data_IF_088902189403
#
_entry.id   IF_088902189403
#
_cell.length_a   1.000
_cell.length_b   1.000
_cell.length_c   1.000
_cell.angle_alpha   90.00
_cell.angle_beta   90.00
_cell.angle_gamma   90.00
#
_symmetry.space_group_name_H-M   'P 1'
#
loop_
_entity.id
_entity.type
_entity.pdbx_description
1 polymer ?
#
# COMPACT_ATOMS: atom_id res chain seq x y z
N UNK A 1 -8.51 -35.37 8.99
CA UNK A 1 -8.64 -34.64 9.90
C UNK A 1 -8.37 -33.04 9.43
N UNK A 2 -8.95 -32.33 8.93
CA UNK A 2 -8.37 -31.23 8.34
C UNK A 2 -8.14 -30.05 9.61
N UNK A 3 -7.15 -29.74 9.52
CA UNK A 3 -6.57 -28.33 10.38
C UNK A 3 -6.38 -27.25 9.81
N UNK A 4 -6.97 -25.94 10.07
CA UNK A 4 -7.48 -24.91 9.27
C UNK A 4 -6.60 -24.34 8.78
N UNK A 5 -7.09 -23.46 7.77
CA UNK A 5 -6.22 -21.83 7.30
C UNK A 5 -6.80 -20.72 7.66
N UNK A 6 -6.46 -20.51 9.08
CA UNK A 6 -7.45 -19.28 9.55
C UNK A 6 -6.45 -18.39 8.98
N UNK A 7 -7.69 -17.11 8.24
CA UNK A 7 -7.41 -16.33 7.88
C UNK A 7 -5.59 -15.18 8.77
N UNK A 8 -4.93 -14.73 8.43
CA UNK A 8 -3.94 -14.44 8.96
C UNK A 8 -4.02 -12.82 9.19
N UNK A 9 -5.09 -12.26 9.44
CA UNK A 9 -5.05 -10.59 9.81
C UNK A 9 -4.04 -10.24 10.62
N UNK A 10 -3.54 -8.71 10.61
CA UNK A 10 -2.53 -8.05 11.35
C UNK A 10 -2.06 -9.02 12.28
N UNK A 11 -1.20 -9.77 12.05
CA UNK A 11 -0.15 -9.70 13.51
C UNK A 11 0.79 -8.16 13.97
N UNK A 12 0.19 -7.58 15.45
CA UNK A 12 0.78 -7.30 15.44
C UNK A 12 2.73 -7.86 16.05
N UNK A 13 3.83 -7.75 15.50
CA UNK A 13 4.23 -8.48 15.41
C UNK A 13 5.41 -8.49 16.91
N UNK A 14 5.42 -9.47 17.64
CA UNK A 14 6.29 -9.19 18.87
C UNK A 14 7.78 -9.36 18.56
N UNK A 15 8.62 -8.46 18.84
CA UNK A 15 10.11 -9.19 18.90
C UNK A 15 10.82 -10.11 18.92
N UNK A 16 11.22 -10.76 18.71
CA UNK A 16 12.35 -12.10 18.71
C UNK A 16 12.89 -11.60 19.79
N UNK A 17 12.94 -12.55 20.80
CA UNK A 17 13.90 -12.42 21.97
C UNK A 17 14.87 -12.35 22.27
N UNK A 18 15.97 -12.55 21.30
CA UNK A 18 17.28 -12.82 20.97
C UNK A 18 18.01 -11.44 20.06
N UNK A 19 17.63 -10.45 20.96
CA UNK A 19 18.91 -9.27 20.64
C UNK A 19 18.94 -8.19 21.54
N UNK A 20 19.63 -8.65 22.71
CA UNK A 20 20.42 -8.58 23.54
C UNK A 20 22.10 -8.02 23.80
N UNK A 21 22.10 -7.19 23.37
CA UNK A 21 23.55 -6.57 23.57
C UNK A 21 24.03 -6.03 22.08
N UNK A 22 24.74 -4.69 21.50
CA UNK A 22 25.51 -4.05 21.55
C UNK A 22 25.11 -2.55 21.59
N UNK A 23 25.07 -2.12 22.68
CA UNK A 23 25.36 -0.61 23.56
C UNK A 23 26.89 -0.35 22.78
N UNK A 24 26.82 0.73 21.57
CA UNK A 24 28.10 1.58 21.67
C UNK A 24 28.08 2.90 20.83
N UNK A 25 27.40 3.67 21.68
CA UNK A 25 28.18 4.72 20.84
C UNK A 25 27.91 5.48 19.51
N UNK A 26 26.51 6.29 19.49
CA UNK A 26 26.54 7.51 18.05
C UNK A 26 26.00 8.41 18.75
N UNK A 27 26.76 9.93 18.88
CA UNK A 27 26.99 11.02 18.47
C UNK A 27 25.40 11.67 18.21
N UNK A 28 24.20 12.62 19.16
CA UNK A 28 23.84 13.27 18.80
C UNK A 28 24.18 13.89 17.29
N UNK A 29 23.68 13.58 16.08
CA UNK A 29 23.51 13.92 14.83
C UNK A 29 22.56 15.16 14.78
N UNK A 30 22.11 16.00 15.09
CA UNK A 30 21.20 17.35 14.47
C UNK A 30 20.88 16.88 12.90
N UNK A 31 20.26 15.96 12.22
CA UNK A 31 20.12 16.26 10.72
C UNK A 31 18.71 16.58 10.68
N UNK A 32 18.53 17.78 10.75
CA UNK A 32 16.96 18.28 10.25
C UNK A 32 17.15 19.24 9.22
N UNK A 33 17.88 18.79 8.04
CA UNK A 33 18.18 19.15 6.76
C UNK A 33 16.59 19.33 6.52
N UNK A 34 16.13 20.46 6.13
CA UNK A 34 14.89 21.48 5.27
C UNK A 34 15.27 20.30 4.04
N UNK A 35 14.08 19.48 3.54
CA UNK A 35 13.97 18.77 2.12
C UNK A 35 13.81 17.53 2.21
N UNK A 36 14.61 16.71 3.94
CA UNK A 36 14.10 15.35 3.63
C UNK A 36 12.95 14.32 3.78
N UNK A 37 12.93 13.74 3.08
CA UNK A 37 11.55 12.85 2.83
C UNK A 37 11.02 11.73 4.19
N UNK A 38 10.06 12.29 4.50
CA UNK A 38 10.08 11.29 5.85
C UNK A 38 8.91 9.63 5.27
N UNK A 39 8.45 9.77 4.07
CA UNK A 39 7.38 8.97 3.66
C UNK A 39 7.36 8.59 2.24
N UNK A 40 8.03 7.73 1.42
CA UNK A 40 7.42 7.35 0.15
C UNK A 40 6.89 6.29 0.00
N UNK A 41 5.68 6.38 -0.34
CA UNK A 41 4.19 5.20 -1.04
C UNK A 41 4.50 5.18 -2.36
N UNK A 42 4.50 4.33 -3.34
CA UNK A 42 4.04 3.58 -4.46
C UNK A 42 3.17 2.77 -4.62
N UNK A 43 1.98 2.42 -4.82
CA UNK A 43 1.11 1.83 -4.80
C UNK A 43 0.52 1.77 -5.94
N UNK A 44 0.34 0.34 -6.63
CA UNK A 44 -1.22 0.08 -7.61
C UNK A 44 -2.26 -0.67 -7.30
N UNK A 45 -3.01 -0.45 -7.75
CA UNK A 45 -4.20 -1.33 -6.99
C UNK A 45 -4.83 -2.25 -8.29
N UNK A 46 -4.58 -3.38 -8.11
CA UNK A 46 -5.22 -4.61 -9.46
C UNK A 46 -6.35 -4.66 -9.32
N UNK A 47 -7.60 -4.65 -10.53
CA UNK A 47 -9.04 -4.32 -10.64
C UNK A 47 -9.69 -4.81 -11.74
N UNK A 48 -10.78 -5.50 -11.81
CA UNK A 48 -11.54 -5.22 -12.98
C UNK A 48 -11.89 -4.62 -13.33
N UNK A 49 -11.64 -4.34 -14.96
CA UNK A 49 -11.65 -3.41 -15.19
C UNK A 49 -13.30 -2.27 -15.63
N UNK A 50 -14.24 -3.28 -15.00
CA UNK A 50 -15.54 -2.91 -15.16
C UNK A 50 -16.05 -2.25 -13.96
N UNK A 51 -15.47 -2.45 -13.28
CA UNK A 51 -16.03 -1.72 -11.69
C UNK A 51 -15.79 -0.54 -11.42
N UNK A 52 -16.94 -0.11 -10.96
CA UNK A 52 -16.72 1.33 -11.09
C UNK A 52 -15.84 2.06 -10.15
N UNK A 53 -15.18 3.14 -10.37
CA UNK A 53 -14.56 3.87 -8.69
C UNK A 53 -14.67 5.39 -9.39
N UNK A 54 -14.47 6.63 -8.09
CA UNK A 54 -13.88 7.21 -8.08
C UNK A 54 -12.59 7.51 -8.11
N UNK A 55 -12.01 8.63 -8.91
CA UNK A 55 -10.43 9.31 -8.64
C UNK A 55 -10.37 9.79 -7.50
N UNK A 56 -8.92 9.75 -7.03
CA UNK A 56 -8.56 10.91 -5.67
C UNK A 56 -9.35 12.20 -5.65
N UNK A 57 -9.88 11.99 -4.89
CA UNK A 57 -10.38 13.97 -4.30
C UNK A 57 -10.75 13.53 -2.97
N UNK A 58 -11.14 14.97 -2.46
CA UNK A 58 -11.18 15.26 -1.04
C UNK A 58 -12.44 14.97 -0.32
N UNK A 59 -12.84 14.21 0.48
CA UNK A 59 -14.28 13.61 1.16
C UNK A 59 -14.22 14.04 2.47
N UNK A 60 -15.62 13.50 3.15
CA UNK A 60 -16.19 13.63 4.70
C UNK A 60 -16.38 14.81 4.98
N UNK A 61 -16.77 14.98 6.22
CA UNK A 61 -17.67 15.97 6.99
C UNK A 61 -16.54 17.49 6.34
N UNK A 62 -15.12 17.54 6.69
CA UNK A 62 -14.51 18.75 6.43
C UNK A 62 -13.84 18.43 4.94
N UNK A 63 -13.62 17.85 3.81
CA UNK A 63 -13.01 17.54 3.03
C UNK A 63 -11.42 17.02 3.63
N UNK A 64 -11.42 15.92 4.90
CA UNK A 64 -10.63 16.15 5.44
C UNK A 64 -9.75 14.52 4.64
N UNK A 65 -10.52 13.87 3.59
CA UNK A 65 -9.84 12.74 3.40
C UNK A 65 -9.44 12.76 2.16
N UNK A 66 -8.23 12.12 1.83
CA UNK A 66 -8.45 12.09 0.42
C UNK A 66 -7.81 10.95 0.40
N UNK A 67 -8.96 10.13 -0.58
CA UNK A 67 -8.78 9.04 -1.50
C UNK A 67 -9.57 8.73 -3.11
N UNK A 68 -9.01 7.32 -3.48
CA UNK A 68 -10.38 7.01 -4.46
C UNK A 68 -10.95 6.41 -3.70
N UNK A 69 -12.68 6.10 -4.61
CA UNK A 69 -13.18 5.75 -3.83
C UNK A 69 -14.14 4.65 -4.90
N UNK A 70 -14.52 2.91 -4.03
CA UNK A 70 -15.52 2.14 -5.00
C UNK A 70 -16.50 2.52 -5.16
N UNK A 71 -17.23 1.97 -5.95
CA UNK A 71 -18.59 2.90 -6.91
C UNK A 71 -19.46 1.84 -7.02
N UNK A 72 -18.73 0.56 -7.00
CA UNK A 72 -19.56 -0.75 -7.12
C UNK A 72 -20.82 -1.14 -6.03
N UNK A 73 -22.03 -1.50 -6.75
CA UNK A 73 -22.95 -1.73 -6.00
C UNK A 73 -23.04 -2.37 -5.18
N UNK A 74 -23.35 -1.90 -3.27
CA UNK A 74 -23.09 -2.45 -2.70
C UNK A 74 -21.72 -3.02 -1.94
N UNK A 75 -20.99 -1.79 -2.50
CA UNK A 75 -19.26 -1.94 -2.02
C UNK A 75 -18.89 -0.34 -2.14
N UNK A 76 -20.40 0.97 -2.23
CA UNK A 76 -19.82 2.52 -2.47
C UNK A 76 -19.73 3.31 -0.94
N UNK A 77 -18.50 3.76 -1.30
CA UNK A 77 -17.66 4.20 -0.35
C UNK A 77 -16.34 3.62 0.58
N UNK A 78 -16.63 2.39 0.22
CA UNK A 78 -15.02 1.65 0.25
C UNK A 78 -13.51 2.07 -0.43
N UNK A 79 -12.91 1.81 0.27
CA UNK A 79 -11.44 3.03 -0.72
C UNK A 79 -10.27 1.64 -0.10
N UNK A 80 -9.27 1.56 -1.02
CA UNK A 80 -7.91 0.85 -1.07
C UNK A 80 -6.89 1.49 -0.30
N UNK A 81 -6.64 2.86 -0.78
CA UNK A 81 -5.37 3.91 0.09
C UNK A 81 -6.47 5.15 -0.04
N UNK A 82 -5.89 6.02 1.39
CA UNK A 82 -6.00 7.29 1.76
C UNK A 82 -5.48 7.73 2.16
N UNK A 83 -5.40 9.04 2.76
CA UNK A 83 -4.55 9.82 4.05
C UNK A 83 -5.63 10.97 4.28
N UNK A 84 -5.53 11.50 5.76
CA UNK A 84 -6.16 12.24 6.24
C UNK A 84 -5.25 13.53 6.22
N UNK A 85 -5.93 14.48 6.43
CA UNK A 85 -5.29 15.85 6.71
C UNK A 85 -4.81 16.14 7.82
N UNK A 86 -5.00 15.02 8.48
CA UNK A 86 -4.89 14.78 10.12
C UNK A 86 -3.48 13.96 10.27
N UNK A 87 -3.05 12.95 9.18
CA UNK A 87 -1.55 12.51 8.90
C UNK A 87 -2.26 10.82 9.35
N UNK A 88 -3.34 10.27 9.15
CA UNK A 88 -3.57 8.64 8.86
C UNK A 88 -4.13 8.42 7.75
N UNK A 89 -2.81 7.79 7.31
CA UNK A 89 -3.13 6.83 6.42
C UNK A 89 -3.07 5.13 6.47
N UNK A 90 -4.11 4.90 5.01
CA UNK A 90 -4.01 3.39 5.12
C UNK A 90 -4.13 2.53 3.71
N UNK A 91 -4.08 1.58 3.47
CA UNK A 91 -3.41 0.75 2.19
C UNK A 91 -4.16 -0.56 2.61
N UNK A 92 -5.15 -1.36 1.73
CA UNK A 92 -4.90 -2.96 1.84
C UNK A 92 -4.44 -3.39 0.31
N UNK A 93 -3.92 -4.49 0.55
CA UNK A 93 -3.79 -5.40 -0.52
C UNK A 93 -4.80 -6.71 0.09
N UNK A 94 -4.81 -7.56 -1.53
CA UNK A 94 -5.28 -8.65 -1.38
C UNK A 94 -4.26 -9.68 -0.49
N UNK A 95 -4.46 -10.92 -0.27
CA UNK A 95 -3.70 -11.84 -0.13
C UNK A 95 -3.83 -13.07 -0.96
N UNK A 96 -3.22 -13.64 -1.65
CA UNK A 96 -3.30 -14.35 -2.83
C UNK A 96 -3.47 -15.96 -1.84
N UNK A 97 -4.60 -16.11 -2.23
CA UNK A 97 -5.25 -17.41 -1.35
C UNK A 97 -6.17 -18.28 -2.51
N UNK A 98 -6.06 -19.84 -2.76
CA UNK A 98 -6.75 -20.35 -3.61
C UNK A 98 -8.11 -20.57 -3.60
N UNK A 99 -8.37 -20.48 -2.24
CA UNK A 99 -9.61 -20.80 -1.98
C UNK A 99 -10.46 -19.66 -1.34
N UNK A 100 -11.65 -18.96 -1.65
CA UNK A 100 -12.04 -17.82 -1.42
C UNK A 100 -13.24 -17.84 -0.36
N UNK A 101 -13.78 -17.72 0.40
CA UNK A 101 -15.31 -17.71 0.72
C UNK A 101 -15.94 -16.73 0.51
N UNK A 102 -16.96 -16.79 -0.09
CA UNK A 102 -18.04 -16.23 -1.00
C UNK A 102 -18.97 -15.39 0.26
N UNK A 103 -19.20 -15.72 1.39
CA UNK A 103 -19.81 -15.19 2.57
C UNK A 103 -18.88 -14.00 3.17
N UNK A 104 -17.67 -13.95 2.90
CA UNK A 104 -16.89 -13.15 3.58
C UNK A 104 -16.96 -11.75 3.79
N UNK A 105 -16.84 -10.93 4.18
CA UNK A 105 -17.15 -9.18 4.25
C UNK A 105 -16.58 -8.81 3.28
N UNK A 106 -16.57 -7.68 2.39
CA UNK A 106 -15.86 -6.94 1.81
C UNK A 106 -14.87 -6.11 2.43
N UNK A 107 -13.88 -5.82 2.24
CA UNK A 107 -12.70 -5.17 2.64
C UNK A 107 -12.49 -3.75 2.85
N UNK A 108 -12.88 -2.78 1.80
CA UNK A 108 -12.89 -1.86 1.05
C UNK A 108 -13.19 -0.87 2.29
N UNK A 109 -14.62 -0.81 3.20
CA UNK A 109 -14.93 -0.78 4.88
C UNK A 109 -13.84 0.10 5.57
N UNK A 110 -12.87 -1.69 5.55
CA UNK A 110 -11.62 -1.18 6.59
C UNK A 110 -10.69 0.27 6.41
N UNK A 111 -10.63 0.46 5.27
CA UNK A 111 -9.60 1.70 4.91
C UNK A 111 -10.25 3.22 5.39
N UNK A 112 -11.98 3.14 4.79
CA UNK A 112 -12.96 3.72 4.86
C UNK A 112 -13.09 3.86 6.57
N UNK A 113 -13.28 2.97 7.15
CA UNK A 113 -13.32 3.05 8.59
C UNK A 113 -12.37 3.90 9.35
N UNK A 114 -10.96 3.31 9.33
CA UNK A 114 -9.59 3.80 9.56
C UNK A 114 -9.79 5.55 9.96
N UNK A 115 -10.06 5.70 8.54
CA UNK A 115 -9.71 7.11 8.10
C UNK A 115 -10.52 8.16 8.51
N UNK A 116 -12.08 7.50 9.10
CA UNK A 116 -13.32 8.23 9.50
C UNK A 116 -13.34 8.17 10.82
N UNK A 117 -12.12 7.44 11.96
CA UNK A 117 -12.62 6.94 13.10
C UNK A 117 -11.47 8.02 14.28
N UNK A 118 -11.36 8.40 15.02
CA UNK A 118 -10.68 8.62 16.14
C UNK A 118 -9.48 7.56 16.62
N UNK A 119 -9.43 6.52 16.50
CA UNK A 119 -8.64 5.31 16.66
C UNK A 119 -7.63 4.99 15.88
N UNK A 120 -6.25 5.06 16.78
CA UNK A 120 -4.86 4.33 16.54
C UNK A 120 -4.71 3.54 15.63
N UNK A 121 -4.03 3.92 15.00
CA UNK A 121 -3.16 2.62 14.25
C UNK A 121 -2.76 1.09 14.75
N UNK A 122 -2.14 1.67 15.97
CA UNK A 122 -1.94 -0.08 16.94
C UNK A 122 -3.36 -0.82 17.53
N UNK A 123 -4.17 0.55 18.39
CA UNK A 123 -5.59 -0.32 18.76
C UNK A 123 -6.32 -0.90 17.29
N UNK A 124 -6.28 0.05 16.25
CA UNK A 124 -7.12 -0.42 14.93
C UNK A 124 -6.68 -1.42 14.79
N UNK A 125 -5.52 -2.07 14.49
CA UNK A 125 -4.78 -3.18 13.64
C UNK A 125 -5.39 -4.24 14.76
N UNK A 126 -5.20 -4.36 16.11
CA UNK A 126 -5.50 -4.89 16.80
C UNK A 126 -6.49 -5.48 16.76
N UNK A 127 -7.92 -4.50 17.33
CA UNK A 127 -9.19 -4.92 16.38
C UNK A 127 -9.50 -5.96 15.19
N UNK A 128 -8.72 -5.31 14.32
CA UNK A 128 -9.11 -6.02 13.15
C UNK A 128 -8.61 -7.68 12.96
N UNK A 129 -7.10 -7.70 13.98
CA UNK A 129 -6.51 -8.89 14.18
C UNK A 129 -7.80 -10.07 14.75
N UNK A 130 -8.79 -9.60 15.59
CA UNK A 130 -9.53 -10.62 15.99
C UNK A 130 -10.99 -10.72 15.07
N UNK A 131 -11.04 -9.58 14.20
CA UNK A 131 -12.37 -9.81 13.85
C UNK A 131 -11.58 -10.28 11.96
N UNK A 132 -10.53 -10.45 11.99
CA UNK A 132 -10.05 -11.27 10.91
C UNK A 132 -10.80 -12.14 9.94
N UNK A 133 -11.14 -13.08 10.88
CA UNK A 133 -12.28 -14.33 10.51
C UNK A 133 -13.35 -14.21 9.51
N UNK A 134 -13.91 -12.91 9.22
CA UNK A 134 -15.22 -12.98 9.14
C UNK A 134 -14.64 -11.94 7.22
N UNK A 135 -13.18 -11.90 6.95
CA UNK A 135 -13.43 -11.45 5.80
C UNK A 135 -11.82 -12.58 5.23
N UNK A 136 -11.78 -12.68 3.86
CA UNK A 136 -11.54 -13.40 2.75
C UNK A 136 -9.62 -12.35 3.16
N UNK A 137 -8.83 -13.41 2.78
CA UNK A 137 -7.49 -13.23 3.19
C UNK A 137 -6.88 -11.47 2.56
N UNK A 138 -6.06 -11.12 3.36
CA UNK A 138 -5.73 -9.28 3.12
C UNK A 138 -3.95 -9.16 3.94
N UNK A 139 -3.99 -8.00 3.39
CA UNK A 139 -3.06 -6.85 4.06
C UNK A 139 -3.67 -5.59 4.62
N UNK A 140 -3.39 -5.37 5.38
CA UNK A 140 -4.18 -3.73 5.91
C UNK A 140 -2.73 -3.47 7.03
N UNK A 141 -2.59 -1.89 6.36
CA UNK A 141 -0.94 -1.23 6.65
C UNK A 141 -2.13 -0.33 6.84
N UNK A 142 -1.78 0.67 8.28
CA UNK A 142 -2.17 1.62 9.01
C UNK A 142 -1.50 2.41 9.99
N UNK A 143 -1.44 3.66 9.34
CA UNK A 143 -0.04 4.45 10.23
C UNK A 143 -0.61 6.12 10.39
N UNK A 144 -0.17 6.24 12.05
CA UNK A 144 -0.22 7.78 12.18
C UNK A 144 1.28 8.36 11.84
N UNK A 145 0.79 8.77 10.78
CA UNK A 145 2.46 9.78 10.27
C UNK A 145 2.72 10.71 11.47
N UNK A 146 1.79 11.12 12.28
CA UNK A 146 2.30 12.53 13.46
C UNK A 146 3.14 11.70 14.06
N UNK A 147 2.85 10.54 14.57
CA UNK A 147 3.43 9.85 15.37
C UNK A 147 4.97 9.05 15.18
N UNK A 148 5.62 8.76 13.55
CA UNK A 148 6.56 9.17 13.02
C UNK A 148 7.48 9.80 12.90
N UNK A 149 6.88 11.42 12.92
CA UNK A 149 7.89 12.21 13.61
C UNK A 149 8.15 12.22 15.13
N UNK A 150 7.53 11.64 15.55
CA UNK A 150 7.94 11.56 17.40
C UNK A 150 8.62 9.94 17.43
N UNK A 151 9.94 10.47 17.65
CA UNK A 151 10.20 8.95 18.44
C UNK A 151 10.10 7.79 18.90
N UNK A 152 9.95 6.58 18.40
CA UNK A 152 9.96 5.10 18.84
C UNK A 152 8.64 4.26 18.94
N UNK A 153 7.54 4.78 18.39
CA UNK A 153 6.35 4.07 17.99
C UNK A 153 6.04 3.50 17.13
N UNK A 154 6.82 3.08 15.40
CA UNK A 154 6.95 2.61 14.47
C UNK A 154 6.72 0.92 14.73
N UNK A 155 6.10 0.34 14.49
CA UNK A 155 6.37 -1.25 14.54
C UNK A 155 6.82 -1.68 13.66
N UNK A 156 7.08 -0.79 12.55
CA UNK A 156 8.43 -1.31 11.34
C UNK A 156 8.97 -0.21 11.20
N UNK A 157 10.33 -0.20 11.68
CA UNK A 157 11.30 0.55 11.66
C UNK A 157 11.76 1.02 10.16
N UNK A 158 12.57 2.30 10.31
CA UNK A 158 12.79 3.16 9.05
C UNK A 158 13.93 1.90 7.99
N UNK A 159 13.22 1.88 6.35
CA UNK A 159 13.50 0.84 5.63
C UNK A 159 12.98 1.01 4.29
N UNK A 160 13.34 0.19 3.34
CA UNK A 160 12.36 0.06 2.27
C UNK A 160 11.68 -1.51 2.52
N UNK A 161 10.40 -1.01 2.37
CA UNK A 161 9.62 -2.24 2.57
C UNK A 161 8.69 -3.03 1.05
N UNK A 162 8.59 -4.52 0.69
CA UNK A 162 7.82 -4.24 -0.51
C UNK A 162 6.55 -4.99 0.21
N UNK A 163 5.75 -4.82 -0.47
CA UNK A 163 4.05 -5.82 0.09
C UNK A 163 3.28 -6.05 -1.85
N UNK A 164 3.12 -6.85 -1.87
CA UNK A 164 2.28 -7.46 -2.61
C UNK A 164 1.29 -8.77 -2.14
N UNK A 165 0.58 -9.69 -2.86
CA UNK A 165 -0.48 -10.67 -2.48
C UNK A 165 -0.20 -11.40 -1.55
N UNK A 166 0.98 -11.17 -0.71
CA UNK A 166 1.09 -12.01 0.11
C UNK A 166 1.91 -11.54 1.75
N UNK A 167 2.51 -11.97 2.50
CA UNK A 167 3.27 -11.25 3.65
C UNK A 167 4.12 -10.54 3.13
N UNK A 168 4.08 -8.87 4.14
CA UNK A 168 5.46 -8.79 4.10
C UNK A 168 6.88 -8.99 3.57
N UNK A 169 7.40 -8.71 2.75
CA UNK A 169 8.55 -8.72 1.94
C UNK A 169 8.57 -10.23 1.58
N UNK A 170 7.47 -10.96 1.56
CA UNK A 170 7.79 -12.42 0.55
C UNK A 170 8.60 -12.32 -0.71
N UNK A 171 9.41 -12.68 -1.01
CA UNK A 171 10.43 -12.74 -1.78
C UNK A 171 9.75 -13.65 -3.41
N UNK A 172 8.31 -12.75 -3.32
CA UNK A 172 8.30 -12.63 -5.21
C UNK A 172 9.26 -12.19 -5.91
N UNK A 173 9.69 -12.64 -6.95
CA UNK A 173 10.25 -12.08 -8.19
C UNK A 173 10.12 -10.36 -8.35
N UNK A 174 8.62 -10.45 -8.94
CA UNK A 174 8.05 -9.22 -9.10
C UNK A 174 8.40 -8.17 -8.21
N UNK A 175 8.00 -8.71 -6.94
CA UNK A 175 8.02 -8.04 -6.00
C UNK A 175 9.76 -7.26 -5.49
N UNK A 176 10.63 -7.88 -5.23
CA UNK A 176 12.20 -7.87 -5.43
C UNK A 176 12.35 -6.80 -6.46
N UNK A 177 11.97 -6.95 -7.84
CA UNK A 177 12.50 -6.54 -8.74
C UNK A 177 11.67 -4.80 -8.90
N UNK A 178 10.90 -5.05 -8.12
CA UNK A 178 10.12 -3.17 -7.95
C UNK A 178 10.19 -2.62 -7.05
N UNK A 179 11.12 -3.70 -5.93
CA UNK A 179 11.84 -2.72 -4.95
C UNK A 179 13.10 -2.26 -5.29
N UNK A 180 13.95 -3.11 -6.07
CA UNK A 180 15.56 -2.62 -6.62
C UNK A 180 14.83 -1.39 -7.58
N UNK A 181 13.97 -1.51 -8.21
CA UNK A 181 13.49 -0.15 -9.34
C UNK A 181 13.08 1.09 -8.33
N UNK A 182 12.61 1.13 -7.53
CA UNK A 182 11.92 1.83 -6.30
C UNK A 182 13.12 2.63 -5.91
N UNK A 183 14.16 1.56 -5.14
CA UNK A 183 15.74 2.05 -4.28
C UNK A 183 16.32 2.55 -5.57
N UNK A 184 16.20 2.10 -6.64
CA UNK A 184 17.00 3.32 -7.53
C UNK A 184 16.75 4.55 -8.03
N UNK A 185 15.26 4.61 -8.02
CA UNK A 185 14.18 6.18 -8.54
C UNK A 185 14.90 6.58 -7.02
N UNK A 186 15.17 6.32 -6.02
CA UNK A 186 14.77 7.11 -4.69
C UNK A 186 16.22 7.27 -4.20
N UNK A 187 17.12 6.26 -5.08
CA UNK A 187 18.67 7.02 -4.58
C UNK A 187 19.05 7.95 -5.39
N UNK A 188 18.58 8.60 -6.79
CA UNK A 188 18.26 9.39 -7.99
C UNK A 188 17.81 10.59 -7.48
N UNK A 189 16.68 10.61 -7.18
CA UNK A 189 15.90 11.89 -6.31
C UNK A 189 16.84 12.67 -5.40
N UNK A 190 17.63 12.13 -4.80
CA UNK A 190 18.50 12.99 -3.62
C UNK A 190 19.24 13.97 -4.63
N UNK A 191 19.21 14.28 -5.45
CA UNK A 191 20.07 15.14 -7.01
C UNK A 191 18.59 16.14 -7.94
N UNK A 192 17.65 15.08 -7.99
CA UNK A 192 16.47 15.38 -8.54
C UNK A 192 15.15 16.10 -8.24
N UNK A 193 14.56 17.05 -9.07
CA UNK A 193 13.57 17.52 -8.36
C UNK A 193 12.07 16.58 -8.30
N UNK A 194 11.46 16.74 -7.36
CA UNK A 194 10.19 16.22 -6.85
C UNK A 194 9.37 15.75 -8.15
N UNK A 195 9.33 16.51 -8.70
CA UNK A 195 8.15 16.17 -10.09
C UNK A 195 8.59 14.32 -10.88
N UNK A 196 10.38 15.03 -10.82
CA UNK A 196 10.82 14.08 -11.72
C UNK A 196 10.82 12.42 -10.84
N UNK A 197 11.09 12.66 -9.71
CA UNK A 197 10.93 11.63 -8.59
C UNK A 197 9.38 10.70 -8.76
N UNK A 198 8.71 11.30 -8.58
CA UNK A 198 7.41 10.64 -9.17
C UNK A 198 6.67 10.70 -10.34
N UNK A 199 7.68 11.26 -11.36
CA UNK A 199 7.11 10.44 -12.77
C UNK A 199 7.94 9.03 -12.92
N UNK A 200 9.26 8.80 -12.14
CA UNK A 200 10.19 7.52 -11.98
C UNK A 200 9.34 6.73 -11.50
N UNK A 201 8.71 6.66 -10.64
CA UNK A 201 8.03 5.90 -9.57
C UNK A 201 6.95 5.67 -10.56
N UNK A 202 6.04 6.78 -10.99
CA UNK A 202 5.04 5.77 -11.99
C UNK A 202 5.32 4.93 -13.24
N UNK A 203 6.98 4.93 -13.55
CA UNK A 203 7.53 4.44 -14.33
C UNK A 203 7.79 3.10 -13.78
N UNK A 204 7.96 2.73 -12.66
CA UNK A 204 8.35 1.78 -11.93
C UNK A 204 7.00 0.85 -11.43
N UNK A 205 5.91 1.58 -11.23
CA UNK A 205 4.43 1.00 -11.43
C UNK A 205 3.84 0.67 -12.55
N UNK A 206 4.53 1.20 -13.53
CA UNK A 206 3.59 0.52 -15.30
C UNK A 206 4.52 -0.50 -15.32
N UNK A 207 5.36 -0.78 -15.09
CA UNK A 207 6.66 -1.76 -15.98
C UNK A 207 5.87 -3.15 -15.45
N UNK A 208 5.32 -3.64 -17.02
CA UNK A 208 4.59 -5.01 -17.60
C UNK A 208 5.44 -6.07 -17.82
N UNK A 209 7.02 -5.79 -17.05
CA UNK A 209 8.10 -7.16 -17.29
C UNK A 209 7.62 -8.04 -16.57
N UNK A 210 7.35 -9.33 -16.99
CA UNK A 210 6.99 -10.40 -16.51
C UNK A 210 8.20 -11.33 -15.36
N UNK A 211 8.70 -10.76 -14.25
CA UNK A 211 9.47 -11.71 -13.48
C UNK A 211 9.35 -13.27 -13.14
N UNK A 212 9.30 -14.07 -14.48
CA UNK A 212 9.48 -15.47 -14.53
C UNK A 212 10.72 -16.09 -14.48
N UNK A 213 10.90 -17.65 -14.08
CA UNK A 213 9.31 -18.23 -13.36
C UNK A 213 10.07 -17.59 -11.77
N UNK A 214 8.38 -17.47 -10.97
CA UNK A 214 8.36 -16.87 -9.93
C UNK A 214 7.69 -17.81 -8.78
N UNK A 215 8.84 -19.31 -8.23
CA UNK A 215 8.51 -20.10 -7.20
C UNK A 215 7.60 -19.84 -6.19
N UNK A 216 7.95 -18.31 -5.54
CA UNK A 216 7.21 -18.06 -4.87
C UNK A 216 5.27 -17.75 -4.88
N UNK A 217 5.20 -17.40 -6.08
CA UNK A 217 3.78 -16.81 -6.47
C UNK A 217 3.37 -18.20 -6.83
N UNK A 218 4.24 -19.45 -7.29
CA UNK A 218 3.41 -20.37 -7.84
C UNK A 218 3.29 -21.35 -6.65
N UNK A 219 4.00 -21.46 -5.68
CA UNK A 219 3.87 -22.07 -4.10
C UNK A 219 2.94 -21.88 -3.11
N UNK A 220 2.68 -20.20 -3.40
CA UNK A 220 1.17 -19.72 -2.85
C UNK A 220 0.06 -19.74 -3.21
N UNK A 221 -0.16 -19.25 -4.61
CA UNK A 221 -1.15 -19.71 -6.02
C UNK A 221 -1.43 -21.05 -6.12
N UNK A 222 -0.39 -22.00 -6.37
CA UNK A 222 -0.11 -23.30 -6.69
C UNK A 222 -1.34 -23.48 -8.13
N UNK A 223 -2.15 -24.27 -8.39
CA UNK A 223 -2.62 -24.76 -9.47
C UNK A 223 -3.98 -23.44 -9.94
N UNK A 224 -4.17 -22.41 -9.01
CA UNK A 224 -4.87 -21.31 -9.06
C UNK A 224 -4.41 -20.05 -10.18
N UNK A 225 -3.31 -20.07 -9.61
CA UNK A 225 -2.21 -18.92 -10.48
C UNK A 225 -1.75 -19.13 -11.57
N UNK A 226 -1.53 -20.31 -12.02
CA UNK A 226 -1.00 -20.71 -13.42
C UNK A 226 -1.43 -20.21 -14.42
N UNK A 227 -2.57 -20.27 -14.61
CA UNK A 227 -3.27 -19.54 -15.98
C UNK A 227 -2.90 -18.02 -16.05
N UNK A 228 -2.69 -17.74 -15.22
CA UNK A 228 -2.12 -16.01 -15.18
C UNK A 228 -0.97 -15.42 -14.56
N UNK A 229 -0.22 -16.96 -14.30
CA UNK A 229 0.86 -16.17 -14.18
C UNK A 229 2.13 -15.38 -14.54
N UNK A 230 2.10 -15.57 -16.11
CA UNK A 230 2.88 -14.46 -16.37
C UNK A 230 2.53 -13.45 -17.03
N UNK A 231 1.03 -13.06 -16.16
CA UNK A 231 0.74 -11.50 -16.46
C UNK A 231 1.15 -10.91 -14.88
N UNK A 232 0.54 -11.87 -13.91
CA UNK A 232 0.60 -11.68 -12.21
C UNK A 232 1.91 -11.72 -11.98
N UNK A 233 3.09 -11.83 -12.48
CA UNK A 233 4.11 -11.32 -12.18
C UNK A 233 4.97 -10.20 -12.25
N UNK A 234 4.03 -9.58 -13.07
CA UNK A 234 4.30 -7.94 -13.64
C UNK A 234 4.13 -7.30 -12.41
N UNK A 235 4.78 -6.39 -12.50
CA UNK A 235 4.47 -5.07 -11.30
C UNK A 235 3.10 -4.32 -12.20
N UNK A 236 3.12 -4.03 -13.33
CA UNK A 236 1.75 -3.35 -13.53
C UNK A 236 0.84 -4.76 -14.31
N UNK A 237 0.05 -5.42 -13.74
CA UNK A 237 -0.59 -6.21 -13.83
C UNK A 237 -1.26 -5.95 -15.27
N UNK A 238 -1.29 -6.84 -16.45
CA UNK A 238 -2.37 -6.85 -17.71
C UNK A 238 -3.40 -8.07 -18.00
N UNK A 239 -4.29 -8.08 -17.61
CA UNK A 239 -4.76 -9.19 -18.24
C UNK A 239 -6.24 -8.89 -19.06
N UNK A 240 -6.92 -9.77 -19.47
CA UNK A 240 -8.37 -9.58 -20.31
C UNK A 240 -9.18 -9.33 -19.03
N UNK A 241 -9.63 -7.67 -19.23
CA UNK A 241 -11.02 -7.79 -18.11
C UNK A 241 -10.23 -7.32 -16.89
N UNK A 242 -9.22 -7.62 -16.42
CA UNK A 242 -8.26 -7.23 -15.16
C UNK A 242 -7.03 -6.85 -15.30
N UNK A 243 -6.66 -5.84 -14.33
CA UNK A 243 -5.54 -5.91 -14.12
C UNK A 243 -5.19 -4.15 -13.33
N UNK A 244 -3.69 -3.91 -13.21
CA UNK A 244 -3.56 -2.49 -12.53
C UNK A 244 -4.27 -0.93 -13.10
N UNK A 245 -5.39 -0.53 -12.32
CA UNK A 245 -6.38 0.59 -12.68
C UNK A 245 -5.81 1.70 -12.45
N UNK A 246 -4.97 2.16 -11.61
CA UNK A 246 -4.27 2.76 -10.57
C UNK A 246 -3.39 2.96 -10.08
N UNK A 247 -2.46 3.76 -10.10
CA UNK A 247 -1.22 4.06 -9.56
C UNK A 247 -1.23 5.13 -8.71
N UNK A 248 -0.58 5.27 -7.10
CA UNK A 248 -0.40 6.14 -6.41
C UNK A 248 0.63 6.63 -6.06
N UNK A 249 1.30 8.26 -5.84
CA UNK A 249 2.40 7.86 -5.26
C UNK A 249 2.19 9.15 -4.64
N UNK A 250 2.29 8.90 -2.90
CA UNK A 250 2.74 9.93 -1.86
C UNK A 250 3.81 10.17 -1.33
N UNK A 251 4.30 11.45 -1.20
CA UNK A 251 5.41 11.80 -0.76
C UNK A 251 5.00 12.65 0.27
N UNK A 252 5.81 12.23 1.78
CA UNK A 252 5.35 13.25 2.87
C UNK A 252 7.12 13.73 3.29
N UNK A 253 7.17 15.10 3.20
CA UNK A 253 8.19 15.79 4.07
C UNK A 253 8.48 15.87 5.19
N UNK A 254 9.80 16.04 6.12
CA UNK A 254 9.67 16.45 7.24
C UNK A 254 8.71 17.65 7.40
N UNK A 255 8.54 18.23 6.78
CA UNK A 255 7.60 19.56 7.03
C UNK A 255 6.09 19.29 7.07
N UNK A 256 5.77 17.93 7.04
CA UNK A 256 4.71 17.56 6.63
C UNK A 256 3.94 17.83 5.93
N UNK A 257 4.92 18.42 4.53
CA UNK A 257 3.76 18.64 3.15
C UNK A 257 3.79 17.20 3.01
N UNK A 258 2.09 16.95 1.83
CA UNK A 258 1.69 15.71 1.49
C UNK A 258 1.63 15.99 -0.23
N UNK A 259 2.47 15.61 -0.45
CA UNK A 259 2.09 15.50 -1.99
C UNK A 259 1.16 13.75 -2.46
N UNK A 260 0.04 14.13 -3.36
CA UNK A 260 -0.35 12.94 -3.54
C UNK A 260 -0.79 12.76 -5.13
N UNK A 261 -0.22 12.07 -5.27
CA UNK A 261 -0.47 12.08 -7.35
C UNK A 261 -1.19 10.82 -7.71
N UNK A 262 -2.26 10.92 -8.14
CA UNK A 262 -2.89 9.58 -8.44
C UNK A 262 -3.39 9.34 -10.26
N UNK A 263 -2.74 8.58 -10.98
CA UNK A 263 -2.47 8.22 -12.28
C UNK A 263 -3.75 6.54 -12.50
N UNK A 264 -5.11 7.29 -12.83
CA UNK A 264 -6.01 6.54 -12.99
C UNK A 264 -6.64 6.10 -14.30
N UNK A 265 -7.02 5.38 -14.48
CA UNK A 265 -7.22 4.72 -15.72
C UNK A 265 -8.45 5.08 -16.26
N UNK A 266 -8.66 5.92 -17.04
CA UNK A 266 -10.45 6.19 -17.74
C UNK A 266 -11.52 5.67 -18.43
N UNK A 267 -12.29 4.80 -18.15
CA UNK A 267 -13.12 3.64 -18.52
C UNK A 267 -12.54 2.52 -18.19
N UNK A 268 -12.63 1.72 -19.53
CA UNK A 268 -12.16 0.44 -19.52
C UNK A 268 -11.00 0.09 -20.15
N UNK A 269 -10.28 1.20 -20.40
CA UNK A 269 -9.34 1.40 -21.85
C UNK A 269 -7.30 1.60 -21.36
N UNK A 270 -7.08 0.60 -20.97
CA UNK A 270 -5.84 0.71 -20.70
C UNK A 270 -4.89 1.66 -21.40
N UNK A 271 -5.03 2.01 -22.56
CA UNK A 271 -4.56 3.26 -22.68
C UNK A 271 -4.57 4.81 -22.43
N UNK A 272 -6.06 4.69 -21.87
CA UNK A 272 -6.48 5.98 -21.19
C UNK A 272 -5.82 6.35 -19.53
N UNK A 273 -5.43 7.37 -19.44
CA UNK A 273 -5.27 8.03 -18.44
C UNK A 273 -5.28 9.48 -17.69
N UNK A 274 -5.63 9.24 -16.51
CA UNK A 274 -5.95 10.92 -15.97
C UNK A 274 -5.02 10.68 -14.71
N UNK A 275 -3.97 11.97 -14.93
CA UNK A 275 -3.05 12.09 -13.86
C UNK A 275 -3.84 13.58 -13.34
N UNK A 276 -3.95 13.08 -11.58
CA UNK A 276 -4.14 14.24 -10.82
C UNK A 276 -3.24 14.52 -9.35
N UNK A 277 -2.89 15.52 -9.08
CA UNK A 277 -1.93 15.77 -7.89
C UNK A 277 -2.65 16.69 -6.98
N UNK A 278 -2.55 16.41 -6.09
CA UNK A 278 -3.27 16.99 -4.54
C UNK A 278 -1.98 17.33 -3.58
N UNK A 279 -1.81 18.77 -3.42
CA UNK A 279 -1.39 19.04 -2.26
C UNK A 279 -1.50 19.90 -0.96
N UNK A 280 -1.27 19.25 0.13
CA UNK A 280 -1.58 19.66 1.23
C UNK A 280 -0.84 19.52 2.67
N UNK A 281 -0.72 20.46 3.54
CA UNK A 281 0.05 20.44 4.96
C UNK A 281 -0.38 19.58 5.87
N UNK A 282 0.09 18.63 6.82
CA UNK A 282 -0.57 18.12 7.56
C UNK A 282 -1.46 18.87 8.36
N UNK A 283 -2.03 19.19 8.93
CA UNK A 283 -2.93 19.58 10.38
C UNK A 283 -2.20 18.97 11.75
N UNK A 284 -2.19 20.16 12.48
CA UNK A 284 -0.96 19.67 13.70
C UNK A 284 -2.64 19.45 14.70
#
# INVERSE_FOLDING_TARGET
GCVGQRARAARAWPCPPDAQRREDSATEGNCMGRGTVLLILAANRDEFYNRPSKSADFWGSNNEILSGLDMEEGKEGGTWLGITTHGKLAALTNYLQPQLDRKARGRGELVTHFLTTEVDSLSYLKKISVEGHLYNGFNLVAADLRCICREGSAALPPGVYGLSNALLDTPWRKLCFGKRLFQEAVAQSQVLPKDVLVAQLLDVLSNEEAQLPDPAIEDQGQEYVQPILNKYAAVCVRCPGYGTRTNTIILVDADGHVTFTERSMLDKDPSRWETSTHEFTLQS
#
